data_IF_013567546202
#
_entry.id   IF_013567546202
#
_cell.length_a   1.000
_cell.length_b   1.000
_cell.length_c   1.000
_cell.angle_alpha   90.00
_cell.angle_beta   90.00
_cell.angle_gamma   90.00
#
_symmetry.space_group_name_H-M   'P 1'
#
loop_
_entity.id
_entity.type
_entity.pdbx_description
1 polymer ?
#
# COMPACT_ATOMS: atom_id res chain seq x y z
N UNK A 1 61.09 41.06 -6.42
CA UNK A 1 59.79 41.57 -5.71
C UNK A 1 58.60 41.07 -6.69
N UNK A 2 57.65 39.66 -6.11
CA UNK A 2 56.93 38.94 -7.12
C UNK A 2 55.56 39.70 -6.63
N UNK A 3 55.00 40.09 -7.43
CA UNK A 3 53.56 40.77 -7.66
C UNK A 3 52.66 39.81 -8.33
N UNK A 4 52.16 38.75 -7.10
CA UNK A 4 51.12 37.43 -7.60
C UNK A 4 49.48 38.81 -8.40
N UNK A 5 49.54 37.88 -9.56
CA UNK A 5 48.60 38.71 -10.00
C UNK A 5 46.99 37.62 -9.14
N UNK A 6 46.52 38.20 -8.66
CA UNK A 6 45.42 37.76 -8.35
C UNK A 6 44.13 38.24 -9.22
N UNK A 7 44.00 37.08 -10.13
CA UNK A 7 43.03 37.55 -11.27
C UNK A 7 41.43 37.21 -10.60
N UNK A 8 40.54 37.39 -11.64
CA UNK A 8 39.04 37.64 -11.20
C UNK A 8 38.78 35.86 -11.31
N UNK A 9 39.59 34.68 -11.32
CA UNK A 9 39.21 33.57 -11.34
C UNK A 9 39.17 33.17 -10.14
N UNK A 10 40.17 33.82 -9.21
CA UNK A 10 39.96 33.29 -7.45
C UNK A 10 38.66 34.13 -7.04
N UNK A 11 38.72 35.04 -7.25
CA UNK A 11 36.71 35.12 -6.47
C UNK A 11 35.95 34.60 -7.15
N UNK A 12 35.98 33.93 -8.42
CA UNK A 12 34.70 33.22 -8.56
C UNK A 12 34.77 31.37 -8.25
N UNK A 13 35.94 31.04 -7.79
CA UNK A 13 36.54 29.79 -7.16
C UNK A 13 35.99 30.07 -5.73
N UNK A 14 35.87 31.10 -4.91
CA UNK A 14 35.61 31.35 -3.74
C UNK A 14 34.45 31.38 -3.66
N UNK A 15 33.52 32.22 -4.23
CA UNK A 15 32.07 32.48 -4.45
C UNK A 15 31.25 30.63 -4.48
N UNK A 16 32.23 29.77 -5.58
CA UNK A 16 31.82 28.80 -5.70
C UNK A 16 31.49 27.56 -4.75
N UNK A 17 32.81 27.73 -4.23
CA UNK A 17 33.36 26.83 -2.98
C UNK A 17 32.29 27.44 -1.72
N UNK A 18 32.06 28.33 -1.59
CA UNK A 18 30.94 29.06 -0.53
C UNK A 18 29.50 28.46 -0.70
N UNK A 19 29.05 28.58 -1.85
CA UNK A 19 27.91 27.89 -2.10
C UNK A 19 27.71 26.51 -2.28
N UNK A 20 29.01 25.75 -2.48
CA UNK A 20 28.85 24.32 -2.34
C UNK A 20 28.63 24.00 -0.63
N UNK A 21 29.75 24.74 0.09
CA UNK A 21 29.78 24.69 1.54
C UNK A 21 27.96 24.85 1.80
N UNK A 22 27.45 25.88 1.79
CA UNK A 22 26.37 26.36 2.17
C UNK A 22 24.83 25.33 1.80
N UNK A 23 25.46 24.78 0.62
CA UNK A 23 24.02 23.61 0.24
C UNK A 23 24.39 22.55 1.19
N UNK A 24 25.54 21.98 1.03
CA UNK A 24 26.17 20.97 1.80
C UNK A 24 25.51 21.12 3.63
N UNK A 25 25.72 22.39 4.24
CA UNK A 25 25.46 22.31 5.55
C UNK A 25 23.64 22.52 5.76
N UNK A 26 23.24 23.09 4.56
CA UNK A 26 21.69 23.28 4.40
C UNK A 26 21.06 21.91 4.54
N UNK A 27 21.17 20.68 3.15
CA UNK A 27 21.52 19.50 3.88
C UNK A 27 21.23 18.86 4.99
N UNK A 28 22.51 18.81 5.78
CA UNK A 28 22.89 18.32 6.82
C UNK A 28 21.79 18.68 7.87
N UNK A 29 21.50 19.92 8.18
CA UNK A 29 20.64 20.53 8.71
C UNK A 29 19.35 20.13 8.37
N UNK A 30 19.00 19.69 7.24
CA UNK A 30 17.36 19.15 7.41
C UNK A 30 17.60 17.89 7.32
N UNK A 31 18.83 17.02 7.13
CA UNK A 31 18.68 15.67 7.98
C UNK A 31 18.75 14.94 8.82
N UNK A 32 19.21 16.26 9.84
CA UNK A 32 19.03 16.19 11.41
C UNK A 32 18.00 16.53 11.60
N UNK A 33 17.15 17.69 11.26
CA UNK A 33 16.06 18.04 11.66
C UNK A 33 15.25 16.72 11.38
N UNK A 34 14.73 16.29 10.37
CA UNK A 34 14.30 15.20 9.39
C UNK A 34 14.11 13.78 10.65
N UNK A 35 15.38 13.61 11.41
CA UNK A 35 15.75 12.59 12.33
C UNK A 35 14.97 13.13 13.74
N UNK A 36 15.38 14.21 14.13
CA UNK A 36 14.85 14.81 15.18
C UNK A 36 13.18 14.45 15.32
N UNK A 37 12.90 14.90 13.84
CA UNK A 37 11.30 14.58 13.82
C UNK A 37 10.74 13.72 13.77
N UNK A 38 11.46 11.95 13.01
CA UNK A 38 11.23 11.28 12.69
C UNK A 38 10.93 10.40 14.80
N UNK A 39 12.25 10.90 14.93
CA UNK A 39 12.25 9.94 16.55
C UNK A 39 10.83 10.61 17.51
N UNK A 40 10.78 11.57 17.42
CA UNK A 40 9.79 12.35 18.30
C UNK A 40 8.30 11.71 17.50
N UNK A 41 8.18 11.25 16.48
CA UNK A 41 6.81 10.45 15.76
C UNK A 41 6.89 9.07 16.31
N UNK A 42 8.12 8.54 16.48
CA UNK A 42 8.53 7.14 17.06
C UNK A 42 7.91 7.28 18.48
N UNK A 43 8.24 8.16 19.47
CA UNK A 43 7.90 8.32 21.09
C UNK A 43 6.78 8.91 20.94
N UNK A 44 5.62 9.91 20.18
CA UNK A 44 4.97 9.76 20.39
C UNK A 44 3.70 8.21 20.03
N UNK A 45 4.21 7.81 19.19
CA UNK A 45 3.51 6.45 19.07
C UNK A 45 3.59 5.66 19.38
N UNK A 46 4.89 5.20 20.60
CA UNK A 46 4.91 4.37 21.90
C UNK A 46 3.94 4.27 22.62
N UNK A 47 3.74 6.12 23.38
CA UNK A 47 3.04 6.73 24.01
C UNK A 47 1.84 6.83 24.05
N UNK A 48 1.02 6.40 22.78
CA UNK A 48 -0.17 5.95 22.65
C UNK A 48 -0.45 4.65 22.31
N UNK A 49 0.34 3.73 21.74
CA UNK A 49 0.17 2.31 22.48
C UNK A 49 0.29 1.88 23.41
N UNK A 50 0.70 2.77 24.81
CA UNK A 50 0.69 2.22 25.91
C UNK A 50 -0.84 2.41 26.66
N UNK A 51 -1.43 3.44 25.58
CA UNK A 51 -2.81 3.93 26.62
C UNK A 51 -3.88 2.94 26.14
N UNK A 52 -3.75 1.89 24.69
CA UNK A 52 -4.83 1.01 24.54
C UNK A 52 -4.94 0.20 25.72
N UNK A 53 -6.25 -0.31 26.04
CA UNK A 53 -6.10 -1.40 26.67
C UNK A 53 -5.85 -2.45 25.47
N UNK A 54 -5.26 -3.38 26.18
CA UNK A 54 -4.51 -4.90 25.30
C UNK A 54 -5.94 -5.38 25.04
N UNK A 55 -6.04 -5.74 23.30
CA UNK A 55 -7.01 -6.39 22.86
C UNK A 55 -7.21 -8.00 23.49
N UNK A 56 -8.86 -7.92 23.67
CA UNK A 56 -8.81 -9.55 24.27
C UNK A 56 -8.24 -10.41 23.21
N UNK A 57 -7.20 -11.25 23.79
CA UNK A 57 -7.24 -12.79 23.14
C UNK A 57 -8.17 -13.26 21.97
N UNK A 58 -8.13 -13.66 21.06
CA UNK A 58 -9.09 -14.44 20.45
C UNK A 58 -9.49 -15.74 20.97
N UNK A 59 -10.60 -16.30 20.85
CA UNK A 59 -11.42 -17.47 21.36
C UNK A 59 -10.51 -18.50 20.47
N UNK A 60 -10.53 -19.81 20.86
CA UNK A 60 -9.87 -21.31 19.86
C UNK A 60 -10.81 -21.04 18.62
N UNK A 61 -12.15 -20.76 18.54
CA UNK A 61 -13.30 -20.75 17.05
C UNK A 61 -12.78 -19.45 16.32
N UNK A 62 -12.30 -18.11 16.90
CA UNK A 62 -11.65 -17.10 16.27
C UNK A 62 -10.19 -17.55 15.70
N UNK A 63 -9.56 -18.17 16.45
CA UNK A 63 -8.33 -18.47 15.83
C UNK A 63 -8.33 -19.09 15.29
N UNK A 64 -9.34 -20.27 14.98
CA UNK A 64 -9.13 -20.95 14.17
C UNK A 64 -9.95 -21.03 12.62
N UNK A 65 -10.81 -19.72 12.33
CA UNK A 65 -11.32 -18.60 11.61
C UNK A 65 -10.27 -18.08 10.86
N UNK A 66 -9.77 -17.06 11.55
CA UNK A 66 -8.68 -16.36 11.55
C UNK A 66 -7.39 -17.12 10.32
N UNK A 67 -7.17 -18.91 10.82
CA UNK A 67 -5.80 -19.43 10.55
C UNK A 67 -6.63 -19.63 8.81
N UNK A 68 -8.06 -20.27 8.76
CA UNK A 68 -8.70 -20.43 8.09
C UNK A 68 -8.62 -19.58 6.71
N UNK A 69 -9.00 -18.14 6.79
CA UNK A 69 -8.80 -17.00 6.48
C UNK A 69 -7.44 -16.24 5.60
N UNK A 70 -6.10 -16.77 7.12
CA UNK A 70 -5.01 -16.34 6.50
C UNK A 70 -4.51 -16.58 4.49
N UNK A 71 -4.69 -18.01 4.31
CA UNK A 71 -4.14 -18.09 2.85
C UNK A 71 -4.59 -17.15 2.16
N UNK A 72 -6.22 -17.86 2.09
CA UNK A 72 -7.08 -16.68 1.16
C UNK A 72 -6.85 -14.77 1.48
N UNK A 73 -6.29 -14.19 2.51
CA UNK A 73 -5.86 -13.27 2.79
C UNK A 73 -4.55 -12.87 2.09
N UNK A 74 -3.51 -14.03 1.73
CA UNK A 74 -2.39 -14.01 0.97
C UNK A 74 -2.62 -13.66 -0.63
N UNK A 75 -3.92 -14.43 -0.72
CA UNK A 75 -4.28 -14.34 -2.25
C UNK A 75 -4.62 -13.49 -2.79
N UNK A 76 -5.73 -12.73 -1.97
CA UNK A 76 -6.18 -11.14 -2.17
C UNK A 76 -5.25 -10.40 -1.86
N UNK A 77 -4.01 -10.40 -1.36
CA UNK A 77 -3.48 -9.16 -1.14
C UNK A 77 -2.37 -9.32 -3.03
N UNK A 78 -2.21 -10.56 -2.83
CA UNK A 78 -1.14 -10.72 -4.25
C UNK A 78 -1.90 -10.39 -5.61
N UNK A 79 -3.27 -10.81 -5.58
CA UNK A 79 -4.15 -10.11 -6.61
C UNK A 79 -4.90 -8.75 -6.86
N UNK A 80 -4.31 -7.99 -5.51
CA UNK A 80 -4.72 -6.74 -5.50
C UNK A 80 -3.59 -6.34 -6.16
N UNK A 81 -2.17 -6.56 -5.86
CA UNK A 81 -0.98 -6.18 -6.50
C UNK A 81 -1.27 -6.21 -7.35
N UNK A 82 -1.38 -7.38 -8.31
CA UNK A 82 -1.55 -7.72 -9.88
C UNK A 82 -2.39 -6.72 -10.50
N UNK A 83 -3.33 -6.49 -9.67
CA UNK A 83 -4.59 -5.64 -10.61
C UNK A 83 -4.08 -4.31 -10.41
N UNK A 84 -3.27 -3.57 -9.35
CA UNK A 84 -3.03 -1.93 -9.56
C UNK A 84 -1.36 -2.11 -10.72
N UNK A 85 -0.85 -2.69 -10.43
CA UNK A 85 0.33 -2.75 -11.38
C UNK A 85 0.20 -3.24 -12.83
N UNK A 86 -0.82 -4.26 -12.81
CA UNK A 86 -1.80 -4.08 -14.62
C UNK A 86 -2.21 -3.09 -14.95
N UNK A 87 -2.88 -2.05 -14.07
CA UNK A 87 -2.97 -0.36 -14.65
C UNK A 87 -1.93 0.50 -14.44
N UNK A 88 -1.18 0.71 -13.80
CA UNK A 88 -0.15 1.15 -13.62
C UNK A 88 0.69 1.24 -14.92
N UNK A 89 1.29 -0.07 -15.08
CA UNK A 89 1.93 -0.45 -16.12
C UNK A 89 1.63 0.02 -17.65
N UNK A 90 0.14 -0.23 -17.50
CA UNK A 90 -0.64 0.46 -19.06
C UNK A 90 -0.97 1.79 -19.01
N UNK A 91 -0.97 2.55 -18.02
CA UNK A 91 -1.16 3.68 -17.98
C UNK A 91 0.20 4.71 -18.55
N UNK A 92 1.44 4.05 -18.12
CA UNK A 92 2.73 4.09 -18.21
C UNK A 92 3.56 3.79 -19.42
N UNK A 93 2.41 3.02 -20.18
CA UNK A 93 2.26 2.58 -21.67
C UNK A 93 3.82 1.63 -21.82
N UNK A 94 4.26 1.35 -20.51
CA UNK A 94 5.01 -0.18 -20.46
C UNK A 94 4.81 -1.60 -21.01
N UNK A 95 3.32 -1.66 -21.29
CA UNK A 95 2.86 -2.85 -21.65
C UNK A 95 1.40 -2.66 -22.79
N UNK A 96 1.46 -3.86 -23.60
CA UNK A 96 0.51 -3.23 -24.78
C UNK A 96 -1.09 -3.49 -23.96
N UNK A 97 -2.43 -3.38 -24.26
CA UNK A 97 -3.22 -3.61 -24.19
C UNK A 97 -3.77 -5.25 -23.28
N UNK A 98 -2.97 -5.92 -24.73
CA UNK A 98 -3.80 -7.40 -24.49
C UNK A 98 -2.62 -7.84 -23.00
N UNK A 99 -1.65 -7.52 -22.65
CA UNK A 99 -0.68 -7.94 -21.65
C UNK A 99 -1.25 -7.17 -20.57
N UNK A 100 -1.58 -5.93 -20.76
CA UNK A 100 -2.84 -5.17 -19.36
C UNK A 100 -4.24 -6.35 -19.31
N UNK A 101 -4.95 -6.49 -20.29
CA UNK A 101 -6.02 -7.69 -20.00
C UNK A 101 -5.55 -8.80 -19.07
N UNK A 102 -4.38 -10.00 -19.65
CA UNK A 102 -4.32 -10.53 -19.06
C UNK A 102 -3.65 -10.65 -17.75
N UNK A 103 -3.20 -9.44 -17.44
CA UNK A 103 -2.86 -8.96 -15.57
C UNK A 103 -4.49 -8.80 -14.92
N UNK A 104 -5.24 -8.13 -15.38
CA UNK A 104 -6.29 -7.91 -15.41
C UNK A 104 -7.57 -9.06 -15.06
N UNK A 105 -7.29 -9.92 -15.79
CA UNK A 105 -8.15 -11.25 -16.29
C UNK A 105 -7.78 -11.93 -14.89
N UNK A 106 -6.12 -11.98 -14.66
CA UNK A 106 -5.83 -13.22 -13.41
C UNK A 106 -5.94 -12.47 -12.28
N UNK A 107 -5.95 -11.45 -12.27
CA UNK A 107 -6.90 -10.77 -10.76
C UNK A 107 -8.12 -10.99 -10.61
N UNK A 108 -8.70 -10.86 -11.31
CA UNK A 108 -10.34 -11.26 -11.52
C UNK A 108 -10.41 -12.45 -10.84
N UNK A 109 -10.10 -13.17 -11.84
CA UNK A 109 -10.32 -14.85 -11.30
C UNK A 109 -9.70 -15.04 -9.92
N UNK A 110 -8.55 -14.24 -9.71
CA UNK A 110 -7.80 -14.67 -8.20
C UNK A 110 -8.95 -14.23 -6.87
N UNK A 111 -9.62 -13.14 -7.16
CA UNK A 111 -10.96 -12.42 -6.40
C UNK A 111 -12.15 -13.45 -6.65
N UNK A 112 -12.29 -13.83 -7.48
CA UNK A 112 -13.53 -14.49 -7.55
C UNK A 112 -13.52 -16.35 -6.40
N UNK A 113 -12.25 -16.87 -7.04
CA UNK A 113 -11.81 -18.25 -6.22
C UNK A 113 -11.66 -17.55 -4.48
N UNK A 114 -11.42 -16.55 -4.36
CA UNK A 114 -11.12 -16.18 -3.26
C UNK A 114 -12.73 -15.94 -2.14
N UNK A 115 -13.33 -15.08 -3.05
CA UNK A 115 -14.71 -15.26 -2.86
C UNK A 115 -15.53 -16.60 -2.25
N UNK A 116 -15.13 -17.06 -3.51
CA UNK A 116 -15.78 -18.57 -3.29
C UNK A 116 -15.36 -19.47 -2.01
N UNK A 117 -13.99 -19.00 -1.50
CA UNK A 117 -13.16 -20.05 -0.67
C UNK A 117 -13.63 -18.89 0.78
N UNK A 118 -13.86 -18.22 0.87
CA UNK A 118 -14.17 -16.91 2.23
C UNK A 118 -15.98 -17.87 2.70
N UNK A 119 -16.78 -17.52 1.29
CA UNK A 119 -18.07 -18.38 1.70
C UNK A 119 -18.17 -19.75 2.12
N UNK A 120 -17.07 -20.33 1.66
CA UNK A 120 -17.33 -21.38 2.64
C UNK A 120 -16.87 -21.70 3.86
N UNK A 121 -15.96 -20.67 4.34
CA UNK A 121 -15.64 -20.58 5.73
C UNK A 121 -17.27 -20.86 6.65
N UNK A 122 -17.21 -21.25 7.51
CA UNK A 122 -17.84 -20.62 8.86
C UNK A 122 -17.53 -19.36 9.92
N UNK A 123 -17.87 -18.53 10.11
CA UNK A 123 -17.17 -17.84 10.57
C UNK A 123 -17.87 -18.15 12.17
N UNK A 124 -17.37 -17.81 13.43
CA UNK A 124 -18.15 -17.31 14.60
C UNK A 124 -18.62 -16.05 14.74
N UNK A 125 -19.86 -15.94 15.69
CA UNK A 125 -20.82 -15.31 15.51
C UNK A 125 -20.04 -14.20 15.89
N UNK A 126 -19.03 -13.77 17.13
CA UNK A 126 -18.72 -12.87 16.90
C UNK A 126 -17.64 -12.16 15.84
N UNK A 127 -17.48 -13.08 14.85
CA UNK A 127 -16.82 -12.58 13.62
C UNK A 127 -17.74 -12.46 12.31
N UNK A 128 -18.75 -12.59 12.40
CA UNK A 128 -19.36 -12.19 11.70
C UNK A 128 -20.00 -10.96 10.81
N UNK A 129 -19.40 -10.03 11.58
CA UNK A 129 -19.20 -8.62 10.88
C UNK A 129 -17.98 -8.61 10.05
N UNK A 130 -16.95 -9.34 10.91
CA UNK A 130 -15.90 -8.78 10.22
C UNK A 130 -15.74 -10.15 8.83
N UNK A 131 -16.18 -10.90 8.77
CA UNK A 131 -16.58 -11.75 7.08
C UNK A 131 -17.41 -10.82 6.27
N UNK A 132 -18.39 -10.58 6.58
CA UNK A 132 -18.95 -10.03 5.93
C UNK A 132 -18.14 -8.79 5.42
N UNK A 133 -17.66 -7.65 6.17
CA UNK A 133 -16.54 -6.62 5.72
C UNK A 133 -15.23 -7.29 4.60
N UNK A 134 -15.11 -8.29 5.03
CA UNK A 134 -13.76 -9.09 3.96
C UNK A 134 -14.59 -9.23 2.65
N UNK A 135 -15.68 -10.10 2.39
CA UNK A 135 -16.28 -10.30 1.27
C UNK A 135 -16.84 -9.40 0.76
N UNK A 136 -17.32 -7.56 1.52
CA UNK A 136 -17.41 -6.79 0.38
C UNK A 136 -16.09 -6.33 0.11
N UNK A 137 -14.71 -6.15 0.90
CA UNK A 137 -13.53 -5.62 0.36
C UNK A 137 -13.62 -6.57 -1.11
N UNK A 138 -13.20 -7.50 -1.22
CA UNK A 138 -13.35 -8.78 -2.01
C UNK A 138 -14.12 -8.23 -3.27
N UNK A 139 -15.53 -7.95 -3.19
CA UNK A 139 -16.82 -7.62 -4.04
C UNK A 139 -16.02 -6.35 -4.67
N UNK A 140 -15.65 -5.28 -4.33
CA UNK A 140 -14.90 -4.15 -4.59
C UNK A 140 -13.71 -4.14 -5.68
N UNK A 141 -12.75 -4.87 -5.14
CA UNK A 141 -11.68 -5.39 -6.10
C UNK A 141 -12.18 -6.18 -7.50
N UNK A 142 -13.16 -7.37 -6.97
CA UNK A 142 -14.02 -7.87 -8.23
C UNK A 142 -14.65 -6.29 -9.20
N UNK A 143 -15.22 -5.37 -8.79
CA UNK A 143 -15.90 -4.32 -9.26
C UNK A 143 -14.96 -3.66 -10.15
N UNK A 144 -14.04 -3.29 -9.54
CA UNK A 144 -12.34 -2.39 -10.19
C UNK A 144 -12.51 -3.31 -11.22
N UNK A 145 -11.65 -4.95 -11.01
CA UNK A 145 -11.48 -5.24 -12.47
C UNK A 145 -12.34 -5.46 -13.41
N UNK A 146 -13.31 -5.62 -12.92
CA UNK A 146 -14.15 -5.48 -14.08
C UNK A 146 -14.33 -4.07 -14.86
N UNK A 147 -14.30 -3.16 -14.40
CA UNK A 147 -14.51 -1.98 -14.38
C UNK A 147 -13.24 -1.80 -15.13
N UNK A 148 -11.81 -2.06 -15.24
CA UNK A 148 -10.47 -2.02 -16.00
C UNK A 148 -10.55 -2.92 -17.03
N UNK A 149 -11.68 -4.20 -16.96
CA UNK A 149 -11.66 -4.97 -18.20
C UNK A 149 -12.40 -4.00 -19.42
N UNK A 150 -13.11 -3.30 -18.91
CA UNK A 150 -14.01 -2.23 -20.27
C UNK A 150 -12.89 -1.83 -21.07
N UNK A 151 -11.48 -1.31 -20.61
CA UNK A 151 -10.83 -0.35 -21.15
C UNK A 151 -10.17 -1.55 -23.03
N UNK A 152 -10.49 -2.90 -22.12
CA UNK A 152 -9.56 -3.70 -23.73
C UNK A 152 -10.95 -3.56 -25.01
N UNK A 153 -12.11 -3.29 -24.43
CA UNK A 153 -13.41 -3.55 -24.98
C UNK A 153 -13.62 -1.96 -25.53
N UNK A 154 -13.32 -1.19 -25.05
CA UNK A 154 -14.14 0.18 -25.57
C UNK A 154 -12.17 1.04 -26.14
N UNK A 155 -11.40 0.92 -25.56
CA UNK A 155 -10.11 1.86 -25.08
C UNK A 155 -10.31 2.74 -25.08
N UNK A 156 -11.06 3.31 -23.76
CA UNK A 156 -11.43 4.09 -22.88
C UNK A 156 -10.85 4.12 -21.80
N UNK A 157 -9.77 5.13 -21.66
CA UNK A 157 -8.92 5.16 -20.00
C UNK A 157 -9.52 5.83 -18.93
N UNK A 158 -10.97 6.21 -19.40
CA UNK A 158 -11.71 6.79 -17.88
C UNK A 158 -12.19 5.60 -17.19
N UNK A 159 -12.54 4.50 -17.73
CA UNK A 159 -12.49 3.29 -16.82
C UNK A 159 -11.70 2.84 -15.80
N UNK A 160 -10.43 3.39 -15.86
CA UNK A 160 -8.91 3.27 -15.11
C UNK A 160 -9.39 4.18 -13.89
N UNK A 161 -10.39 5.64 -14.14
CA UNK A 161 -10.87 6.57 -13.12
C UNK A 161 -11.84 6.00 -12.13
N UNK A 162 -12.72 4.95 -12.98
CA UNK A 162 -13.65 4.50 -12.25
C UNK A 162 -13.27 3.89 -11.08
N UNK A 163 -12.40 2.46 -11.75
CA UNK A 163 -12.35 1.64 -10.68
C UNK A 163 -10.71 1.96 -9.64
N UNK A 164 -10.10 3.13 -9.88
CA UNK A 164 -9.50 3.11 -8.75
C UNK A 164 -10.13 3.64 -7.04
N UNK A 165 -11.29 4.48 -7.28
CA UNK A 165 -11.50 4.47 -5.52
C UNK A 165 -12.56 2.81 -5.30
N UNK A 166 -12.93 1.96 -6.44
CA UNK A 166 -13.48 0.81 -5.54
C UNK A 166 -11.96 0.13 -5.36
N UNK A 167 -10.54 -0.06 -5.66
CA UNK A 167 -9.31 -0.72 -4.98
C UNK A 167 -9.30 -0.25 -4.38
N UNK A 168 -9.22 1.13 -4.24
CA UNK A 168 -8.40 1.88 -2.86
C UNK A 168 -9.23 1.56 -1.66
N UNK A 169 -10.84 2.00 -1.57
CA UNK A 169 -11.88 1.42 -0.68
C UNK A 169 -12.23 -0.26 -0.42
N UNK A 170 -11.62 -0.69 -0.98
CA UNK A 170 -11.28 -2.38 -0.95
C UNK A 170 -9.86 -2.52 -0.29
N UNK A 171 -9.01 -1.87 -0.47
CA UNK A 171 -7.60 -1.84 0.40
C UNK A 171 -7.71 -1.98 1.99
N UNK A 172 -9.02 -0.52 1.83
CA UNK A 172 -8.85 0.22 3.22
C UNK A 172 -9.98 -0.89 3.92
N UNK A 173 -10.80 -1.18 3.44
CA UNK A 173 -11.70 -2.66 4.13
C UNK A 173 -10.90 -3.81 4.54
N UNK A 174 -9.83 -4.43 3.74
CA UNK A 174 -8.98 -5.36 3.62
C UNK A 174 -8.44 -4.95 5.19
N UNK A 175 -7.46 -3.85 5.18
CA UNK A 175 -6.78 -3.23 6.16
C UNK A 175 -7.70 -3.30 7.46
N UNK A 176 -8.94 -2.67 7.69
CA UNK A 176 -9.44 -2.79 8.75
C UNK A 176 -9.80 -4.32 9.03
N UNK A 177 -9.78 -4.80 8.34
CA UNK A 177 -10.34 -6.72 8.79
C UNK A 177 -9.20 -7.02 9.10
N UNK A 178 -8.12 -7.09 8.78
CA UNK A 178 -6.68 -7.85 8.64
C UNK A 178 -5.98 -7.10 10.26
N UNK A 179 -6.47 -5.52 10.56
CA UNK A 179 -6.16 -4.94 12.18
C UNK A 179 -7.32 -5.37 13.02
N UNK A 180 -8.29 -5.93 13.01
CA UNK A 180 -9.34 -6.77 13.37
C UNK A 180 -9.00 -8.37 14.26
N UNK A 181 -8.31 -8.91 13.18
CA UNK A 181 -8.00 -10.62 13.43
C UNK A 181 -6.51 -10.80 13.52
N UNK A 182 -5.68 -10.05 12.53
CA UNK A 182 -4.09 -10.25 12.63
C UNK A 182 -3.44 -8.50 12.69
N UNK A 183 -3.25 -8.04 13.89
CA UNK A 183 -2.61 -6.80 14.13
C UNK A 183 -1.71 -6.83 14.18
N UNK A 184 -0.91 -6.42 13.37
CA UNK A 184 0.44 -5.88 12.56
C UNK A 184 0.83 -6.93 11.49
N UNK A 185 -0.24 -7.75 11.40
CA UNK A 185 -0.12 -9.23 10.27
C UNK A 185 0.64 -9.94 10.55
N UNK A 186 0.45 -10.69 12.19
CA UNK A 186 0.80 -11.82 12.45
C UNK A 186 -0.40 -12.56 12.84
N UNK A 187 0.08 -13.71 12.46
CA UNK A 187 -1.10 -15.17 12.21
C UNK A 187 -1.38 -15.00 13.80
N UNK A 188 -2.27 -15.35 14.55
CA UNK A 188 -1.93 -15.65 16.26
C UNK A 188 -1.23 -17.43 15.91
N UNK A 189 -0.84 -17.69 17.37
CA UNK A 189 0.10 -18.99 17.30
C UNK A 189 -0.82 -20.14 17.40
#
# INVERSE_FOLDING_TARGET
>A
MVISQRGPSQVKLLVVALIIILTVLGAVCASLLREAAMAGRTAAADARSSLVPPRPALTPPEEAYAHALWAIHGDVKSAAVTLTFSGLRYKLKEVQVRAFETGVQAASKSFSDAEERVRALAPPASLTQVHTQYLDAVHLFQQSAAEMLKVSEDGRDDHLLVAQPLSQEASEKLLRVGNMIWPGEYLPN
#
